data_IF_079831148833
#
_entry.id   IF_079831148833
#
_cell.length_a   1.000
_cell.length_b   1.000
_cell.length_c   1.000
_cell.angle_alpha   90.00
_cell.angle_beta   90.00
_cell.angle_gamma   90.00
#
_symmetry.space_group_name_H-M   'P 1'
#
loop_
_entity.id
_entity.type
_entity.pdbx_description
1 polymer ?
#
# COMPACT_ATOMS: atom_id res chain seq x y z
N UNK A 1 1.22 -11.27 -6.64
CA UNK A 1 -0.44 -11.39 -6.31
C UNK A 1 0.11 -12.19 -4.67
N UNK A 2 -0.99 -11.65 -3.51
CA UNK A 2 -1.13 -12.26 -2.41
C UNK A 2 -2.05 -13.34 -2.73
N UNK A 3 -1.61 -14.81 -2.14
CA UNK A 3 -2.57 -16.23 -1.90
C UNK A 3 -3.50 -15.93 -1.02
N UNK A 4 -4.93 -16.69 -1.39
CA UNK A 4 -5.48 -16.45 -0.28
C UNK A 4 -5.86 -17.69 0.31
N UNK A 5 -5.96 -17.80 1.62
CA UNK A 5 -5.85 -18.64 2.88
C UNK A 5 -7.25 -19.84 2.48
N UNK A 6 -7.03 -21.05 2.51
CA UNK A 6 -7.63 -21.98 2.12
C UNK A 6 -8.72 -21.72 3.18
N UNK A 7 -10.04 -22.28 2.78
CA UNK A 7 -11.12 -22.19 3.82
C UNK A 7 -11.60 -20.64 3.82
N UNK A 8 -10.73 -19.97 3.75
CA UNK A 8 -11.73 -18.39 3.80
C UNK A 8 -12.90 -18.18 3.04
N UNK A 9 -13.48 -17.35 3.72
CA UNK A 9 -14.79 -16.73 2.87
C UNK A 9 -14.25 -15.25 3.32
N UNK A 10 -14.66 -15.00 2.19
CA UNK A 10 -14.86 -12.99 1.78
C UNK A 10 -16.43 -13.15 0.98
N UNK A 11 -16.27 -11.77 1.74
CA UNK A 11 -17.72 -11.19 0.87
C UNK A 11 -17.01 -10.25 -0.75
N UNK A 12 -17.79 -10.26 -1.93
CA UNK A 12 -17.11 -9.62 -2.73
C UNK A 12 -17.05 -8.00 -2.27
N UNK A 13 -17.49 -7.69 -1.36
CA UNK A 13 -17.02 -6.14 -1.12
C UNK A 13 -15.78 -5.86 -0.58
N UNK A 14 -15.49 -7.39 0.70
CA UNK A 14 -13.78 -7.16 1.16
C UNK A 14 -13.02 -7.41 0.28
N UNK A 15 -13.37 -8.15 -0.71
CA UNK A 15 -12.11 -8.89 -1.97
C UNK A 15 -12.17 -7.41 -2.69
N UNK A 16 -12.64 -6.71 -3.07
CA UNK A 16 -12.83 -5.74 -3.59
C UNK A 16 -12.12 -4.48 -2.80
N UNK A 17 -12.20 -4.30 -1.81
CA UNK A 17 -11.54 -3.03 -0.59
C UNK A 17 -10.25 -4.06 -0.79
N UNK A 18 -9.69 -5.26 -0.13
CA UNK A 18 -8.64 -5.42 0.52
C UNK A 18 -8.14 -6.14 -0.35
N UNK A 19 -8.38 -6.58 -1.24
CA UNK A 19 -7.83 -7.51 -2.68
C UNK A 19 -7.95 -6.86 -3.94
N UNK A 20 -7.90 -5.45 -4.28
CA UNK A 20 -8.25 -4.73 -5.48
C UNK A 20 -8.07 -5.62 -6.73
N UNK A 21 -6.50 -6.41 -6.67
CA UNK A 21 -5.91 -7.02 -7.81
C UNK A 21 -7.11 -8.72 -8.56
N UNK A 22 -7.59 -8.49 -7.80
CA UNK A 22 -8.37 -9.92 -7.51
C UNK A 22 -9.41 -10.09 -8.96
N UNK A 23 -9.29 -9.02 -9.63
CA UNK A 23 -10.76 -8.86 -10.67
C UNK A 23 -9.13 -9.15 -12.08
N UNK A 24 -8.08 -9.56 -11.97
CA UNK A 24 -6.79 -9.89 -12.57
C UNK A 24 -6.97 -11.74 -12.34
N UNK A 25 -7.70 -11.90 -11.64
CA UNK A 25 -7.85 -13.67 -11.17
C UNK A 25 -9.31 -14.23 -11.96
N UNK A 26 -9.07 -14.63 -12.89
CA UNK A 26 -10.69 -15.05 -13.76
C UNK A 26 -11.54 -16.06 -13.27
N UNK A 27 -11.00 -16.44 -12.00
CA UNK A 27 -12.41 -16.90 -11.07
C UNK A 27 -13.55 -16.55 -10.53
N UNK A 28 -12.39 -15.54 -10.08
CA UNK A 28 -13.59 -13.72 -9.16
C UNK A 28 -14.12 -13.05 -10.17
N UNK A 29 -13.50 -12.89 -11.29
CA UNK A 29 -14.43 -12.03 -12.00
C UNK A 29 -15.72 -13.11 -12.67
N UNK A 30 -15.31 -14.23 -13.09
CA UNK A 30 -16.27 -15.30 -13.14
C UNK A 30 -17.35 -15.32 -11.98
N UNK A 31 -16.73 -15.41 -10.95
CA UNK A 31 -18.04 -15.67 -9.79
C UNK A 31 -18.85 -14.45 -9.45
N UNK A 32 -17.79 -13.23 -9.67
CA UNK A 32 -18.68 -11.95 -9.66
C UNK A 32 -19.94 -11.85 -10.65
N UNK A 33 -19.70 -11.99 -12.01
CA UNK A 33 -20.59 -11.99 -13.16
C UNK A 33 -21.97 -13.08 -13.08
N UNK A 34 -20.94 -14.06 -12.82
CA UNK A 34 -22.67 -15.36 -12.27
C UNK A 34 -23.01 -15.23 -11.16
N UNK A 35 -23.03 -14.13 -10.46
CA UNK A 35 -23.67 -13.84 -9.34
C UNK A 35 -24.19 -12.19 -9.49
N UNK A 36 -24.63 -11.82 -10.78
CA UNK A 36 -25.04 -10.37 -10.95
C UNK A 36 -24.48 -9.08 -11.10
N UNK A 37 -22.76 -9.28 -10.38
CA UNK A 37 -22.27 -8.23 -10.40
C UNK A 37 -21.94 -7.83 -11.92
N UNK A 38 -22.22 -6.24 -11.60
CA UNK A 38 -21.81 -5.58 -13.27
C UNK A 38 -20.77 -4.90 -13.00
N UNK A 39 -20.05 -4.23 -14.38
CA UNK A 39 -19.39 -3.43 -14.40
C UNK A 39 -19.44 -2.04 -13.24
N UNK A 40 -20.33 -1.78 -13.03
CA UNK A 40 -20.48 -0.43 -12.63
C UNK A 40 -20.32 -0.65 -11.10
N UNK A 41 -21.36 -1.89 -11.00
CA UNK A 41 -21.44 -2.37 -9.45
C UNK A 41 -20.16 -2.43 -8.48
N UNK A 42 -19.36 -3.53 -9.78
CA UNK A 42 -17.98 -3.48 -9.24
C UNK A 42 -16.74 -2.46 -8.87
N UNK A 43 -16.91 -1.41 -9.88
CA UNK A 43 -16.04 -0.08 -10.10
C UNK A 43 -16.70 0.62 -8.89
N UNK A 44 -17.49 0.73 -8.28
CA UNK A 44 -18.69 1.79 -7.60
C UNK A 44 -17.90 1.24 -6.34
N UNK A 45 -18.02 -0.07 -5.91
CA UNK A 45 -17.49 -0.97 -4.65
C UNK A 45 -16.06 -0.64 -5.00
N UNK A 46 -15.35 -0.22 -5.03
CA UNK A 46 -13.70 -0.40 -5.12
C UNK A 46 -13.80 1.30 -4.43
N UNK A 47 -14.25 2.62 -5.96
CA UNK A 47 -14.58 4.05 -6.12
C UNK A 47 -14.58 4.22 -4.08
N UNK A 48 -16.00 3.47 -3.89
CA UNK A 48 -16.91 3.93 -2.73
C UNK A 48 -15.60 3.53 -1.34
N UNK A 49 -14.87 2.52 -1.24
CA UNK A 49 -13.87 1.75 -0.38
C UNK A 49 -12.36 2.14 -0.30
N UNK A 50 -12.06 2.68 -1.52
CA UNK A 50 -10.59 2.67 -1.97
C UNK A 50 -10.59 4.19 -2.32
N UNK A 51 -8.78 4.87 -1.82
CA UNK A 51 -8.32 6.05 -2.25
C UNK A 51 -7.60 5.00 -3.81
N UNK A 52 -7.94 5.86 -4.89
CA UNK A 52 -7.00 5.67 -6.22
C UNK A 52 -5.86 6.38 -6.38
N UNK A 53 -4.91 6.12 -6.66
CA UNK A 53 -3.70 7.29 -6.95
C UNK A 53 -3.85 7.81 -8.44
N UNK A 54 -4.68 7.14 -9.38
CA UNK A 54 -5.47 7.70 -10.64
C UNK A 54 -6.43 7.59 -11.25
N UNK A 55 -6.98 8.29 -11.87
CA UNK A 55 -8.74 8.07 -11.78
C UNK A 55 -8.81 6.67 -12.47
N UNK A 56 -9.97 6.34 -12.06
CA UNK A 56 -10.09 4.74 -12.69
C UNK A 56 -11.51 4.60 -12.59
N UNK A 57 -11.84 4.36 -14.28
CA UNK A 57 -12.72 4.66 -14.25
C UNK A 57 -13.71 3.31 -14.71
N UNK A 58 -14.78 3.20 -14.87
CA UNK A 58 -15.42 1.74 -14.91
C UNK A 58 -14.95 0.80 -16.72
N UNK A 59 -14.46 1.84 -17.39
CA UNK A 59 -14.23 1.24 -18.61
C UNK A 59 -13.06 0.68 -18.47
N UNK A 60 -12.14 1.46 -17.14
CA UNK A 60 -10.77 0.83 -16.85
C UNK A 60 -10.87 -0.61 -16.12
N UNK A 61 -11.95 -0.43 -15.26
CA UNK A 61 -12.43 -1.98 -14.92
C UNK A 61 -13.07 -3.16 -15.45
N UNK A 62 -13.77 -3.02 -16.63
CA UNK A 62 -14.14 -3.05 -17.49
C UNK A 62 -12.72 -4.15 -18.45
N UNK A 63 -12.30 -3.48 -18.64
CA UNK A 63 -10.78 -3.70 -18.89
C UNK A 63 -9.93 -4.77 -18.47
N UNK A 64 -9.51 -4.47 -17.23
CA UNK A 64 -9.04 -5.51 -16.43
C UNK A 64 -9.67 -6.48 -16.19
N UNK A 65 -11.31 -6.95 -16.12
CA UNK A 65 -11.71 -7.59 -16.80
C UNK A 65 -11.87 -8.81 -17.54
N UNK A 66 -11.66 -7.95 -19.08
CA UNK A 66 -11.73 -8.68 -20.09
C UNK A 66 -10.45 -9.51 -19.71
N UNK A 67 -9.58 -8.30 -19.90
CA UNK A 67 -8.07 -9.26 -20.15
C UNK A 67 -8.31 -10.36 -19.22
N UNK A 68 -8.60 -10.18 -17.90
CA UNK A 68 -8.56 -11.59 -16.79
C UNK A 68 -9.13 -12.78 -17.27
N UNK A 69 -10.25 -12.64 -18.29
CA UNK A 69 -11.02 -14.08 -18.98
C UNK A 69 -10.65 -14.06 -20.01
N UNK A 70 -9.74 -13.24 -21.07
CA UNK A 70 -9.07 -13.56 -22.32
C UNK A 70 -7.69 -14.18 -21.88
N UNK A 71 -6.76 -14.27 -20.80
CA UNK A 71 -5.79 -14.95 -20.27
C UNK A 71 -6.25 -16.10 -20.03
N UNK A 72 -7.16 -16.24 -19.79
CA UNK A 72 -7.74 -18.16 -19.00
C UNK A 72 -8.45 -18.99 -20.17
N UNK A 73 -8.36 -18.08 -21.81
CA UNK A 73 -8.96 -19.00 -22.60
C UNK A 73 -10.29 -19.10 -22.74
N UNK A 74 -10.95 -18.02 -22.15
CA UNK A 74 -12.63 -17.47 -22.61
C UNK A 74 -12.67 -16.48 -23.71
N UNK A 75 -12.22 -16.64 -24.83
CA UNK A 75 -12.13 -16.53 -26.30
C UNK A 75 -13.20 -15.77 -26.85
N UNK A 76 -13.60 -14.18 -26.74
CA UNK A 76 -14.25 -13.57 -27.41
C UNK A 76 -15.37 -13.49 -25.83
N UNK A 77 -15.01 -13.58 -24.92
CA UNK A 77 -15.77 -13.61 -23.82
C UNK A 77 -16.39 -11.99 -23.48
N UNK A 78 -17.78 -11.69 -23.22
CA UNK A 78 -17.87 -10.18 -22.51
C UNK A 78 -19.25 -10.20 -21.65
N UNK A 79 -18.98 -9.78 -20.99
CA UNK A 79 -20.29 -9.44 -19.72
C UNK A 79 -21.93 -10.14 -20.70
N UNK A 80 -21.94 -9.12 -21.86
CA UNK A 80 -23.07 -9.55 -22.67
C UNK A 80 -23.10 -10.87 -22.84
N UNK A 81 -21.99 -11.52 -23.18
CA UNK A 81 -21.54 -12.96 -23.73
C UNK A 81 -21.58 -14.24 -22.27
N UNK A 82 -21.51 -13.26 -21.18
CA UNK A 82 -21.10 -14.33 -19.90
C UNK A 82 -22.30 -15.14 -19.96
N UNK A 83 -23.72 -15.22 -20.13
CA UNK A 83 -24.22 -15.97 -19.75
C UNK A 83 -24.32 -17.64 -21.13
N UNK A 84 -24.00 -17.33 -22.29
CA UNK A 84 -23.58 -18.55 -22.77
C UNK A 84 -22.45 -19.27 -22.43
N UNK A 85 -21.25 -18.95 -22.07
CA UNK A 85 -20.29 -19.75 -20.81
C UNK A 85 -20.35 -20.33 -19.80
N UNK A 86 -21.62 -19.51 -18.44
CA UNK A 86 -22.04 -19.87 -17.74
C UNK A 86 -23.42 -20.89 -17.97
N UNK A 87 -23.90 -20.98 -18.85
CA UNK A 87 -25.00 -22.51 -19.19
C UNK A 87 -24.30 -23.32 -19.13
N UNK A 88 -22.92 -23.72 -19.40
CA UNK A 88 -22.31 -25.20 -19.88
C UNK A 88 -21.38 -25.13 -18.23
N UNK A 89 -21.67 -24.11 -17.22
CA UNK A 89 -20.82 -24.33 -15.42
C UNK A 89 -22.30 -24.69 -14.54
N UNK A 90 -23.55 -24.03 -15.31
CA UNK A 90 -25.08 -23.63 -14.57
C UNK A 90 -25.29 -24.61 -13.36
N UNK A 91 -25.10 -26.07 -13.77
CA UNK A 91 -25.62 -27.38 -13.27
C UNK A 91 -25.13 -27.09 -11.91
N UNK A 92 -23.82 -26.87 -11.88
CA UNK A 92 -22.00 -26.82 -11.04
C UNK A 92 -22.17 -26.34 -10.23
N UNK A 93 -22.93 -24.83 -10.26
CA UNK A 93 -22.53 -23.67 -10.02
C UNK A 93 -23.12 -23.18 -8.97
N UNK A 94 -22.58 -23.03 -7.86
CA UNK A 94 -22.90 -22.73 -5.99
C UNK A 94 -22.92 -21.10 -6.57
N UNK A 95 -24.12 -20.36 -5.81
CA UNK A 95 -24.00 -19.23 -6.27
C UNK A 95 -23.68 -18.77 -4.77
N UNK A 96 -24.09 -19.48 -3.68
CA UNK A 96 -23.59 -19.04 -2.39
C UNK A 96 -22.45 -19.36 -1.20
N UNK A 97 -21.87 -20.36 -2.31
CA UNK A 97 -20.06 -20.32 -2.03
C UNK A 97 -19.62 -19.22 -2.90
N UNK A 98 -19.30 -18.74 -1.35
CA UNK A 98 -18.22 -17.40 -0.81
C UNK A 98 -16.71 -17.50 -0.54
N UNK A 99 -16.37 -18.93 -0.89
CA UNK A 99 -14.90 -19.22 -0.39
C UNK A 99 -13.98 -19.23 -1.46
N UNK A 100 -12.85 -18.60 -1.07
CA UNK A 100 -11.61 -17.81 -1.85
C UNK A 100 -10.70 -19.13 -2.62
N UNK A 101 -10.60 -20.25 -1.48
CA UNK A 101 -10.00 -21.35 -2.76
C UNK A 101 -10.09 -22.05 -3.41
N UNK A 102 -11.30 -21.70 -4.19
CA UNK A 102 -11.89 -22.35 -5.62
C UNK A 102 -11.18 -21.35 -6.78
N UNK A 103 -10.33 -20.21 -6.29
CA UNK A 103 -9.43 -20.05 -7.15
C UNK A 103 -8.12 -20.29 -7.77
N UNK A 104 -7.80 -20.51 -9.07
CA UNK A 104 -7.00 -20.92 -9.71
C UNK A 104 -5.57 -20.70 -8.93
N UNK A 105 -5.04 -22.12 -8.34
CA UNK A 105 -3.58 -22.56 -7.88
C UNK A 105 -3.07 -21.46 -8.50
N UNK A 106 -2.39 -20.46 -7.79
CA UNK A 106 -1.70 -19.12 -8.11
C UNK A 106 -0.39 -20.05 -9.56
N UNK A 107 -0.54 -18.94 -10.40
CA UNK A 107 0.44 -18.65 -11.51
C UNK A 107 1.95 -19.92 -11.44
N UNK A 108 2.04 -19.60 -10.25
CA UNK A 108 3.52 -20.61 -10.25
C UNK A 108 3.16 -22.49 -10.11
N UNK A 109 1.94 -22.81 -9.87
CA UNK A 109 1.69 -24.06 -10.01
C UNK A 109 1.38 -24.57 -11.60
N UNK A 110 1.08 -23.88 -12.90
CA UNK A 110 0.69 -24.59 -13.65
C UNK A 110 2.49 -24.48 -14.70
N UNK A 111 3.16 -24.27 -14.23
CA UNK A 111 4.88 -24.08 -14.90
C UNK A 111 5.56 -25.20 -13.57
N UNK A 112 5.76 -26.66 -13.83
CA UNK A 112 6.40 -27.19 -12.80
C UNK A 112 7.96 -27.51 -12.83
N UNK A 113 8.65 -26.67 -14.26
CA UNK A 113 9.74 -26.26 -14.39
C UNK A 113 10.41 -25.27 -13.09
N UNK A 114 9.47 -24.37 -12.77
CA UNK A 114 9.92 -23.32 -11.84
C UNK A 114 9.64 -23.30 -10.70
N UNK A 115 10.32 -23.68 -9.52
CA UNK A 115 10.09 -23.42 -8.12
C UNK A 115 9.19 -22.54 -7.88
N UNK A 116 8.19 -23.14 -7.07
CA UNK A 116 6.60 -21.96 -6.32
C UNK A 116 7.49 -21.21 -5.66
N UNK A 117 7.80 -19.58 -6.15
CA UNK A 117 8.07 -18.48 -5.43
C UNK A 117 7.02 -18.74 -3.88
N UNK A 118 7.82 -18.30 -2.62
CA UNK A 118 7.28 -18.70 -1.99
C UNK A 118 6.36 -17.65 -2.04
N UNK A 119 4.83 -17.91 -1.65
CA UNK A 119 4.14 -16.15 -1.93
C UNK A 119 4.60 -15.30 -0.28
N UNK A 120 4.84 -14.09 -0.87
CA UNK A 120 5.29 -12.65 -0.06
C UNK A 120 3.64 -12.94 0.81
N UNK A 121 4.51 -13.06 2.15
CA UNK A 121 3.72 -12.47 3.43
C UNK A 121 3.67 -10.75 3.56
N UNK A 122 2.58 -10.80 4.00
CA UNK A 122 2.94 -9.30 4.25
C UNK A 122 2.31 -8.88 5.49
N UNK A 123 2.16 -7.47 6.18
CA UNK A 123 1.49 -7.38 7.22
C UNK A 123 -0.36 -7.61 7.08
N UNK A 124 -0.63 -7.80 7.93
CA UNK A 124 -2.12 -7.67 7.91
C UNK A 124 -3.33 -6.18 7.60
N UNK A 125 -2.42 -5.28 8.47
CA UNK A 125 -2.47 -3.65 8.43
C UNK A 125 -2.21 -2.99 7.34
N UNK A 126 -1.20 -3.68 6.50
CA UNK A 126 -1.18 -2.95 4.91
C UNK A 126 -2.32 -3.82 4.31
N UNK A 127 -2.86 -4.48 4.23
CA UNK A 127 -4.43 -4.80 3.25
C UNK A 127 -5.33 -3.13 3.57
N UNK A 128 -4.98 -2.46 4.48
CA UNK A 128 -5.53 -1.62 4.84
C UNK A 128 -5.28 -0.30 3.95
N UNK A 129 -4.28 -0.52 3.50
CA UNK A 129 -3.36 0.68 2.79
C UNK A 129 -4.82 0.99 1.39
N UNK A 130 -4.39 2.69 1.48
CA UNK A 130 -5.44 2.86 0.39
C UNK A 130 -6.43 2.74 0.64
N UNK A 131 -7.64 2.14 1.67
CA UNK A 131 -8.77 1.71 2.62
C UNK A 131 -9.44 3.25 2.38
N UNK A 132 -10.41 3.86 2.25
CA UNK A 132 -11.27 4.99 2.25
C UNK A 132 -12.71 4.31 3.67
N UNK A 133 -13.01 3.51 3.13
CA UNK A 133 -14.26 3.01 4.40
C UNK A 133 -14.01 1.93 4.35
N UNK A 134 -13.75 1.06 5.78
CA UNK A 134 -14.19 -0.38 5.67
C UNK A 134 -15.39 -0.91 5.78
N UNK A 135 -15.28 -1.66 5.20
CA UNK A 135 -16.65 -2.53 4.93
C UNK A 135 -17.08 -2.99 6.37
N UNK A 136 -19.04 -2.50 6.51
CA UNK A 136 -19.20 -2.98 7.80
C UNK A 136 -20.90 -3.20 7.83
N UNK A 137 -21.40 -4.13 8.39
CA UNK A 137 -22.40 -5.14 8.26
C UNK A 137 -22.70 -6.51 7.37
N UNK A 138 -23.61 -5.43 6.54
CA UNK A 138 -23.78 -7.26 5.32
C UNK A 138 -22.74 -7.03 4.37
N UNK A 139 -21.38 -6.31 4.37
CA UNK A 139 -21.02 -6.25 3.82
C UNK A 139 -19.64 -6.76 3.89
N UNK A 140 -19.39 -7.12 5.27
CA UNK A 140 -18.10 -7.49 6.34
C UNK A 140 -18.46 -8.64 6.94
N UNK A 141 -17.13 -9.37 6.92
CA UNK A 141 -17.22 -11.07 6.96
C UNK A 141 -15.83 -11.17 8.26
N UNK A 142 -14.80 -12.18 7.53
CA UNK A 142 -13.41 -11.81 8.49
C UNK A 142 -12.64 -11.26 8.48
N UNK A 143 -12.27 -11.02 7.31
CA UNK A 143 -11.17 -10.16 6.82
C UNK A 143 -11.08 -9.00 7.59
N UNK A 144 -12.22 -7.75 7.38
CA UNK A 144 -12.31 -6.68 7.50
C UNK A 144 -11.97 -6.89 9.42
N UNK A 145 -12.67 -7.67 10.16
CA UNK A 145 -11.88 -7.77 11.46
C UNK A 145 -10.93 -8.05 11.46
N UNK A 146 -10.42 -8.43 10.90
CA UNK A 146 -9.22 -9.41 11.25
C UNK A 146 -7.91 -8.20 10.59
N UNK A 147 -7.87 -7.63 9.93
CA UNK A 147 -7.18 -5.79 9.12
C UNK A 147 -7.56 -4.63 9.78
N UNK A 148 -8.89 -4.49 10.96
CA UNK A 148 -8.99 -3.96 11.51
C UNK A 148 -8.31 -4.23 13.17
N UNK A 149 -7.97 -5.07 13.09
CA UNK A 149 -7.70 -5.71 14.79
C UNK A 149 -6.10 -5.07 14.58
N UNK A 150 -5.35 -5.19 13.45
CA UNK A 150 -4.04 -5.36 13.28
C UNK A 150 -3.44 -3.82 13.28
N UNK A 151 -4.62 -3.23 12.74
CA UNK A 151 -4.20 -1.72 12.21
C UNK A 151 -4.87 -1.11 13.85
N UNK A 152 -5.08 -1.79 14.63
CA UNK A 152 -5.43 -0.68 15.65
C UNK A 152 -4.30 -2.02 16.78
N UNK A 153 -3.53 -2.41 16.70
CA UNK A 153 -2.60 -3.45 16.97
C UNK A 153 -1.32 -3.32 16.34
N UNK A 154 -0.67 -2.27 15.79
CA UNK A 154 0.60 -2.00 15.16
C UNK A 154 1.72 -2.55 15.10
N UNK A 155 1.62 -2.18 16.71
CA UNK A 155 3.14 -3.07 17.20
C UNK A 155 2.94 -4.52 17.04
N UNK A 156 2.10 -5.20 16.99
CA UNK A 156 2.27 -6.89 16.80
C UNK A 156 1.88 -7.28 14.94
N UNK A 157 3.23 -7.66 14.68
CA UNK A 157 3.15 -7.56 13.11
C UNK A 157 2.67 -9.18 12.56
N UNK A 158 1.39 -9.21 12.73
CA UNK A 158 0.21 -10.27 12.03
C UNK A 158 0.28 -10.38 10.65
N UNK A 159 1.15 -11.62 9.79
CA UNK A 159 1.14 -11.75 8.88
C UNK A 159 0.18 -12.56 7.98
N UNK A 160 -0.19 -12.23 6.67
CA UNK A 160 -1.08 -12.18 5.71
C UNK A 160 -0.43 -13.10 4.84
N UNK A 161 -0.71 -14.23 4.14
CA UNK A 161 -1.77 -15.26 4.51
C UNK A 161 -1.06 -16.14 6.02
N UNK A 162 0.10 -16.63 5.93
CA UNK A 162 0.82 -17.52 7.22
C UNK A 162 -0.11 -17.30 7.95
N UNK A 163 -0.62 -16.59 8.82
CA UNK A 163 -1.27 -16.32 10.31
C UNK A 163 -2.64 -15.77 10.08
N UNK A 164 -2.73 -16.54 9.18
CA UNK A 164 -4.70 -16.09 9.34
C UNK A 164 -5.55 -16.84 9.98
N UNK A 165 -5.19 -18.26 10.24
CA UNK A 165 -5.85 -19.24 11.06
C UNK A 165 -5.76 -18.14 12.74
N UNK A 166 -4.84 -18.17 12.68
CA UNK A 166 -4.34 -17.53 14.66
C UNK A 166 -5.06 -16.21 14.37
N UNK A 167 -4.60 -15.29 13.72
CA UNK A 167 -5.70 -14.10 13.51
C UNK A 167 -6.88 -14.04 13.98
N UNK A 168 -7.69 -15.24 12.80
CA UNK A 168 -8.58 -15.67 12.65
C UNK A 168 -9.55 -15.72 14.36
N UNK A 169 -8.90 -17.08 14.92
CA UNK A 169 -9.23 -17.46 16.15
C UNK A 169 -8.89 -15.99 16.99
N UNK A 170 -7.89 -15.24 17.26
CA UNK A 170 -7.88 -14.18 18.20
C UNK A 170 -9.14 -13.58 18.06
N UNK A 171 -9.52 -12.70 16.89
CA UNK A 171 -10.84 -12.30 16.81
C UNK A 171 -12.01 -12.56 16.93
N UNK A 172 -11.84 -13.94 17.68
CA UNK A 172 -13.16 -14.43 17.99
C UNK A 172 -13.64 -16.00 16.73
N UNK A 173 -12.81 -16.43 15.80
CA UNK A 173 -13.10 -17.19 14.82
C UNK A 173 -14.26 -16.98 14.08
N UNK A 174 -13.80 -17.77 13.05
CA UNK A 174 -14.88 -17.81 11.80
C UNK A 174 -16.25 -17.08 12.09
N UNK A 175 -17.13 -15.73 11.22
CA UNK A 175 -17.98 -15.16 11.55
C UNK A 175 -19.04 -16.06 10.44
N UNK A 176 -20.37 -16.46 11.08
CA UNK A 176 -21.58 -17.01 10.46
C UNK A 176 -21.85 -16.54 9.08
N UNK A 177 -21.24 -16.94 7.91
CA UNK A 177 -21.92 -16.54 6.61
C UNK A 177 -23.66 -16.97 6.72
N UNK A 178 -24.33 -15.77 6.11
CA UNK A 178 -25.74 -15.56 5.97
C UNK A 178 -25.96 -14.90 4.65
N UNK A 179 -27.46 -15.22 4.19
CA UNK A 179 -27.66 -14.85 2.78
C UNK A 179 -27.49 -13.82 1.91
N UNK A 180 -27.23 -12.53 2.82
CA UNK A 180 -26.83 -11.45 2.74
C UNK A 180 -25.24 -10.81 2.61
N UNK A 181 -24.45 -12.14 2.93
CA UNK A 181 -22.97 -11.86 2.67
C UNK A 181 -22.82 -12.32 1.16
N UNK A 182 -23.60 -13.64 0.44
CA UNK A 182 -23.43 -13.93 -0.53
C UNK A 182 -23.33 -13.01 -2.06
N UNK A 183 -22.29 -13.27 -2.57
CA UNK A 183 -22.26 -12.26 -4.17
C UNK A 183 -23.70 -11.84 -4.86
N UNK A 184 -24.40 -12.36 -4.55
CA UNK A 184 -25.66 -12.31 -5.43
C UNK A 184 -26.92 -10.89 -4.73
N UNK A 185 -26.62 -11.23 -3.23
CA UNK A 185 -27.39 -10.07 -2.49
C UNK A 185 -26.49 -8.85 -2.75
N UNK A 186 -25.15 -9.18 -2.34
CA UNK A 186 -24.45 -8.27 -2.44
C UNK A 186 -24.74 -7.23 -3.56
N UNK A 187 -24.32 -7.66 -5.24
CA UNK A 187 -24.89 -7.38 -6.32
C UNK A 187 -25.52 -6.51 -6.83
N UNK A 188 -27.03 -7.18 -5.94
CA UNK A 188 -28.17 -6.60 -6.16
C UNK A 188 -28.57 -5.13 -5.42
N UNK A 189 -27.68 -4.91 -4.35
CA UNK A 189 -27.72 -3.68 -2.94
C UNK A 189 -27.42 -2.80 -3.94
N UNK A 190 -25.95 -3.12 -4.26
CA UNK A 190 -25.35 -1.74 -5.16
C UNK A 190 -25.63 -1.81 -6.61
N UNK A 191 -26.58 -2.55 -7.44
CA UNK A 191 -26.74 -2.18 -8.40
C UNK A 191 -28.49 -1.04 -8.22
N UNK A 192 -28.71 -1.32 -6.90
CA UNK A 192 -30.06 -0.43 -6.68
C UNK A 192 -29.91 0.87 -5.80
N UNK A 193 -28.55 1.00 -4.91
CA UNK A 193 -28.18 2.00 -4.59
C UNK A 193 -27.76 2.86 -6.05
N UNK A 194 -27.33 2.63 -6.47
CA UNK A 194 -26.67 3.52 -8.04
C UNK A 194 -27.74 4.00 -8.44
N UNK A 195 -28.93 3.16 -8.96
CA UNK A 195 -30.30 3.37 -8.95
C UNK A 195 -31.20 4.85 -8.56
N UNK A 196 -30.76 4.89 -7.43
CA UNK A 196 -31.14 5.87 -6.34
C UNK A 196 -29.96 7.31 -6.45
N UNK A 197 -28.96 7.04 -6.67
CA UNK A 197 -27.86 7.73 -6.06
C UNK A 197 -27.70 8.59 -8.01
N UNK A 198 -27.97 8.06 -9.01
CA UNK A 198 -28.31 8.43 -10.46
C UNK A 198 -29.25 9.47 -10.91
N UNK A 199 -29.90 9.27 -10.01
CA UNK A 199 -30.84 10.59 -9.73
C UNK A 199 -30.70 12.02 -9.48
N UNK A 200 -29.60 12.39 -8.80
CA UNK A 200 -28.53 13.23 -7.94
C UNK A 200 -27.34 13.31 -9.09
N UNK A 201 -27.58 13.58 -10.40
CA UNK A 201 -26.36 13.55 -11.67
C UNK A 201 -25.03 14.75 -11.49
N UNK A 202 -24.62 14.78 -10.44
CA UNK A 202 -23.51 15.63 -9.62
C UNK A 202 -22.44 14.58 -9.11
N UNK A 203 -22.55 14.28 -8.71
CA UNK A 203 -21.35 13.55 -7.58
C UNK A 203 -20.76 11.73 -8.16
N UNK A 204 -20.11 12.08 -8.96
CA UNK A 204 -19.35 11.02 -9.50
C UNK A 204 -18.45 10.64 -7.92
N UNK A 205 -18.50 9.13 -7.96
CA UNK A 205 -17.83 9.14 -6.56
C UNK A 205 -15.90 8.86 -6.79
N UNK A 206 -15.55 8.85 -7.95
CA UNK A 206 -14.44 9.18 -8.41
C UNK A 206 -13.29 10.20 -8.57
N UNK A 207 -14.03 11.08 -9.04
CA UNK A 207 -14.15 12.41 -9.43
C UNK A 207 -14.05 13.32 -8.10
N UNK A 208 -14.13 13.25 -7.14
CA UNK A 208 -13.29 13.84 -5.72
C UNK A 208 -11.71 14.08 -5.82
N UNK A 209 -11.60 15.90 -6.09
CA UNK A 209 -10.69 16.37 -6.33
C UNK A 209 -9.69 15.41 -5.13
N UNK A 210 -8.05 15.28 -5.72
CA UNK A 210 -7.12 14.80 -4.62
C UNK A 210 -6.98 16.04 -4.18
N UNK A 211 -7.85 16.19 -2.99
CA UNK A 211 -6.89 18.10 -2.58
C UNK A 211 -5.53 17.35 -1.96
N UNK A 212 -5.13 18.36 -1.78
CA UNK A 212 -3.46 18.14 -2.15
C UNK A 212 -3.11 18.21 -0.33
N UNK A 213 -2.28 17.23 -0.04
CA UNK A 213 -2.23 17.03 1.68
C UNK A 213 -2.30 18.19 2.63
N UNK A 214 -1.90 19.16 1.99
CA UNK A 214 -1.44 20.88 2.94
C UNK A 214 -2.69 21.03 2.98
N UNK A 215 -3.76 21.06 2.34
CA UNK A 215 -4.92 21.58 2.48
C UNK A 215 -6.08 21.02 3.59
N UNK A 216 -5.13 20.30 3.91
CA UNK A 216 -6.33 19.68 5.17
C UNK A 216 -5.63 19.98 6.09
N UNK A 217 -5.69 21.05 6.73
CA UNK A 217 -5.48 21.58 8.17
C UNK A 217 -6.61 21.18 9.04
N UNK A 218 -6.12 20.84 10.31
CA UNK A 218 -7.24 20.39 11.47
C UNK A 218 -8.50 21.14 11.02
N UNK A 219 -9.84 19.97 10.44
CA UNK A 219 -11.00 20.38 11.27
C UNK A 219 -11.34 19.23 12.82
N UNK A 220 -11.03 19.96 13.56
CA UNK A 220 -11.69 19.31 14.51
C UNK A 220 -13.04 19.33 14.86
N UNK A 221 -13.76 18.12 14.04
CA UNK A 221 -15.14 17.95 14.09
C UNK A 221 -15.30 17.48 15.50
N UNK A 222 -16.08 17.88 16.60
CA UNK A 222 -16.55 17.53 17.37
C UNK A 222 -18.06 16.86 17.40
N UNK A 223 -18.03 15.02 17.40
CA UNK A 223 -17.94 14.27 17.32
C UNK A 223 -18.68 13.88 18.86
N UNK A 224 -19.73 14.50 18.76
CA UNK A 224 -20.16 14.03 20.91
C UNK A 224 -20.07 12.59 21.17
N UNK A 225 -19.61 11.53 21.48
CA UNK A 225 -19.62 10.27 21.70
C UNK A 225 -20.28 9.77 23.24
N UNK A 226 -21.26 9.61 22.91
CA UNK A 226 -22.04 9.33 24.81
C UNK A 226 -20.75 8.41 26.13
N UNK A 227 -20.78 9.28 26.78
CA UNK A 227 -19.77 8.87 28.23
C UNK A 227 -20.50 7.51 28.85
N UNK A 228 -21.52 6.90 28.31
CA UNK A 228 -22.18 6.27 29.45
C UNK A 228 -21.42 4.80 29.11
N UNK A 229 -20.70 4.26 28.51
CA UNK A 229 -20.38 2.87 27.70
C UNK A 229 -18.58 2.61 27.76
N UNK A 230 -17.75 3.10 29.05
CA UNK A 230 -16.21 3.04 29.41
C UNK A 230 -16.32 3.09 30.82
N UNK A 231 -16.77 1.93 31.12
CA UNK A 231 -16.52 2.21 32.52
C UNK A 231 -16.08 0.18 33.00
N UNK A 232 -15.06 -0.15 32.78
CA UNK A 232 -14.45 -0.46 34.16
C UNK A 232 -12.38 -1.20 33.09
N UNK A 233 -12.01 -0.60 33.71
CA UNK A 233 -10.30 -0.90 33.70
C UNK A 233 -9.56 -0.13 33.52
N UNK A 234 -9.10 0.74 34.62
CA UNK A 234 -7.90 1.26 34.97
C UNK A 234 -8.20 1.72 36.31
N UNK A 235 -7.07 1.87 37.20
CA UNK A 235 -6.36 1.58 38.57
C UNK A 235 -4.79 2.45 38.37
N UNK A 236 -4.71 3.33 38.63
CA UNK A 236 -3.70 4.16 39.01
C UNK A 236 -2.63 4.48 37.74
N UNK A 237 -2.40 5.35 37.36
CA UNK A 237 -1.54 6.01 36.60
C UNK A 237 -0.97 7.61 37.22
N UNK A 238 0.00 8.35 37.84
CA UNK A 238 -0.13 9.13 38.58
C UNK A 238 -0.10 10.64 37.11
N UNK A 239 -0.65 11.87 37.59
CA UNK A 239 -0.69 13.02 36.47
C UNK A 239 0.97 13.64 36.02
N UNK A 240 0.35 13.36 34.75
CA UNK A 240 1.78 14.07 33.98
C UNK A 240 2.12 15.61 34.37
N UNK A 241 3.40 15.77 33.84
CA UNK A 241 3.80 17.60 34.78
C UNK A 241 3.17 17.97 33.02
N UNK A 242 2.29 19.61 33.70
CA UNK A 242 2.12 20.74 32.65
C UNK A 242 3.28 21.04 31.52
N UNK A 243 2.72 21.18 30.18
CA UNK A 243 4.06 21.43 29.33
C UNK A 243 4.35 22.92 30.15
N UNK A 244 5.61 23.43 29.27
CA UNK A 244 7.00 24.43 29.53
C UNK A 244 6.00 25.30 28.58
N UNK A 245 5.83 26.56 29.47
CA UNK A 245 5.56 27.95 29.24
C UNK A 245 6.23 28.98 28.05
N UNK A 246 6.57 29.00 27.12
CA UNK A 246 6.78 29.51 26.02
C UNK A 246 7.15 30.85 26.75
N UNK A 247 8.64 30.63 27.03
CA UNK A 247 9.66 31.88 26.93
C UNK A 247 9.95 33.12 25.98
N UNK A 248 9.50 34.25 25.90
CA UNK A 248 9.47 35.42 24.83
C UNK A 248 10.54 34.93 24.07
N UNK A 249 10.76 34.34 22.66
CA UNK A 249 11.99 34.71 21.73
C UNK A 249 11.73 36.26 21.19
N UNK A 250 12.78 37.01 21.92
CA UNK A 250 13.06 38.53 21.73
C UNK A 250 13.26 38.61 20.67
N UNK A 251 12.32 39.02 19.34
CA UNK A 251 12.60 39.73 17.92
C UNK A 251 13.10 40.80 17.84
N UNK A 252 14.30 40.98 17.99
CA UNK A 252 14.88 42.72 17.81
C UNK A 252 14.62 43.39 17.00
N UNK A 253 13.99 44.91 17.20
CA UNK A 253 13.96 45.35 16.96
C UNK A 253 15.03 45.87 15.61
N UNK A 254 15.26 46.15 14.74
CA UNK A 254 16.29 46.84 13.75
C UNK A 254 15.78 47.63 13.28
N UNK A 255 16.75 48.61 14.04
CA UNK A 255 16.09 50.40 13.44
C UNK A 255 16.96 50.46 11.89
N UNK A 256 16.28 51.66 11.16
CA UNK A 256 16.57 51.57 10.15
C UNK A 256 17.82 52.21 9.83
N UNK A 257 19.20 51.60 9.15
CA UNK A 257 19.83 51.97 8.47
C UNK A 257 20.29 51.36 7.22
N UNK A 258 20.65 52.17 6.17
CA UNK A 258 20.81 51.88 4.98
C UNK A 258 22.15 51.30 4.89
N UNK A 259 22.12 49.84 4.85
CA UNK A 259 22.92 48.45 4.92
C UNK A 259 23.20 48.39 3.23
N UNK A 260 24.55 48.37 2.81
CA UNK A 260 25.04 48.32 1.25
C UNK A 260 24.25 47.09 1.26
N UNK A 261 23.88 46.79 -0.50
CA UNK A 261 23.57 45.52 -0.96
C UNK A 261 25.06 44.78 -0.97
N UNK A 262 25.71 45.01 -0.20
CA UNK A 262 27.20 43.54 -0.77
C UNK A 262 26.40 42.07 -0.02
N UNK A 263 25.64 41.71 -0.73
CA UNK A 263 25.38 40.40 -0.29
C UNK A 263 26.15 39.54 0.53
N UNK A 264 26.08 39.49 1.45
CA UNK A 264 26.58 38.35 2.22
C UNK A 264 25.96 37.12 1.58
N UNK A 265 26.71 36.20 0.69
CA UNK A 265 26.58 35.18 0.15
C UNK A 265 27.05 34.33 1.38
N UNK A 266 25.45 33.54 2.18
CA UNK A 266 26.03 32.57 3.07
C UNK A 266 26.65 31.59 2.18
N UNK A 267 28.03 31.10 2.15
CA UNK A 267 28.42 29.73 1.65
C UNK A 267 28.03 29.09 2.52
N UNK A 268 27.14 28.13 1.93
CA UNK A 268 27.25 27.13 2.76
C UNK A 268 28.14 26.21 2.80
N UNK A 269 28.53 25.64 4.02
CA UNK A 269 29.84 24.50 4.69
C UNK A 269 28.93 23.80 4.89
N UNK A 270 28.77 22.79 4.40
CA UNK A 270 28.81 21.35 5.06
C UNK A 270 28.51 20.81 6.41
N UNK A 271 27.92 20.54 7.18
CA UNK A 271 28.17 20.05 8.65
C UNK A 271 28.86 18.46 8.23
N UNK A 272 29.82 18.98 10.01
CA UNK A 272 30.18 17.49 9.96
C UNK A 272 29.45 15.90 9.89
N UNK A 273 29.73 14.85 9.14
CA UNK A 273 29.14 13.47 9.01
C UNK A 273 28.73 13.29 10.88
N UNK A 274 27.72 13.01 10.85
CA UNK A 274 27.20 12.48 12.38
C UNK A 274 26.92 11.10 11.95
N UNK A 275 27.15 9.83 12.72
CA UNK A 275 27.10 8.95 12.72
C UNK A 275 25.44 8.49 12.75
N UNK A 276 24.75 8.05 12.20
CA UNK A 276 23.49 7.36 11.88
C UNK A 276 23.42 5.91 11.97
N UNK A 277 23.08 5.19 12.95
CA UNK A 277 23.09 3.76 12.68
C UNK A 277 21.35 3.36 11.64
N UNK A 278 21.50 2.62 10.76
CA UNK A 278 20.48 1.96 9.86
C UNK A 278 19.11 1.55 11.67
N UNK A 279 18.32 1.75 11.07
CA UNK A 279 17.33 0.59 11.78
C UNK A 279 17.55 -0.18 11.93
N UNK A 280 17.42 -1.05 13.58
CA UNK A 280 17.31 -2.90 13.44
C UNK A 280 16.80 -3.17 12.28
N UNK A 281 17.22 -4.30 11.57
CA UNK A 281 16.68 -4.91 10.90
C UNK A 281 15.66 -5.77 11.48
N UNK A 282 14.78 -5.47 11.80
CA UNK A 282 13.67 -6.15 12.45
C UNK A 282 12.97 -7.35 12.01
N UNK A 283 13.66 -6.93 10.55
CA UNK A 283 13.01 -8.19 9.01
C UNK A 283 14.55 -9.10 9.23
N UNK A 284 14.49 -10.24 9.37
CA UNK A 284 15.19 -11.02 8.90
C UNK A 284 15.32 -11.27 7.11
N UNK A 285 14.60 -10.29 6.50
CA UNK A 285 14.87 -10.70 4.91
C UNK A 285 16.56 -10.64 4.94
N UNK A 286 17.28 -11.75 5.16
CA UNK A 286 18.63 -11.77 4.43
C UNK A 286 19.06 -10.81 3.64
N UNK A 287 20.11 -10.25 3.46
CA UNK A 287 20.51 -8.98 2.46
C UNK A 287 20.60 -10.01 0.91
N UNK A 288 20.24 -9.41 -0.07
CA UNK A 288 19.87 -10.08 -0.99
C UNK A 288 21.43 -10.76 -1.50
N UNK A 289 21.54 -12.02 -1.86
CA UNK A 289 22.98 -12.34 -2.53
C UNK A 289 23.48 -11.77 -3.44
N UNK A 290 24.35 -11.98 -3.87
CA UNK A 290 24.90 -11.18 -5.22
C UNK A 290 24.41 -11.46 -6.62
N UNK A 291 24.02 -13.36 -6.63
CA UNK A 291 23.22 -14.11 -7.52
C UNK A 291 21.86 -13.64 -7.23
N UNK A 292 21.19 -13.72 -6.52
CA UNK A 292 19.39 -13.04 -6.47
C UNK A 292 19.59 -11.57 -7.16
N UNK A 293 20.36 -10.53 -6.94
CA UNK A 293 20.69 -9.35 -7.65
C UNK A 293 20.55 -9.88 -9.02
N UNK A 294 21.63 -10.36 -9.06
CA UNK A 294 21.68 -10.79 -10.66
C UNK A 294 20.51 -11.39 -10.85
N UNK A 295 19.79 -12.26 -10.55
CA UNK A 295 18.60 -12.89 -11.55
C UNK A 295 17.69 -11.86 -11.85
N UNK A 296 17.36 -11.16 -10.57
CA UNK A 296 16.21 -10.20 -10.87
C UNK A 296 16.73 -8.96 -11.37
N UNK A 297 17.75 -8.61 -11.65
CA UNK A 297 18.36 -7.66 -12.44
C UNK A 297 18.05 -8.33 -14.08
N UNK A 298 18.44 -9.20 -14.52
CA UNK A 298 18.09 -10.13 -16.25
C UNK A 298 16.92 -9.86 -16.13
N UNK A 299 15.58 -10.09 -14.80
CA UNK A 299 14.22 -9.99 -15.36
C UNK A 299 13.75 -8.51 -15.54
N UNK A 300 14.02 -7.82 -14.62
CA UNK A 300 13.51 -6.13 -14.38
C UNK A 300 14.49 -5.01 -14.66
N UNK A 301 15.30 -5.54 -15.21
CA UNK A 301 16.42 -4.33 -14.95
C UNK A 301 16.42 -3.58 -16.65
N UNK A 302 16.49 -2.64 -16.21
CA UNK A 302 16.42 -1.47 -17.45
C UNK A 302 17.77 -1.67 -18.31
N UNK A 303 17.00 -1.91 -19.64
CA UNK A 303 18.07 -2.32 -20.86
C UNK A 303 19.29 -1.53 -21.31
N UNK A 304 18.74 -0.41 -20.71
CA UNK A 304 20.54 0.54 -21.27
C UNK A 304 21.47 0.07 -19.70
N UNK A 305 21.02 0.02 -18.65
CA UNK A 305 21.97 -0.22 -17.64
C UNK A 305 23.04 -1.76 -17.77
N UNK A 306 24.12 -1.36 -17.13
CA UNK A 306 25.15 -2.42 -17.10
C UNK A 306 24.95 -3.16 -15.67
N UNK A 307 24.86 -2.79 -14.97
CA UNK A 307 25.20 -3.35 -13.57
C UNK A 307 23.68 -3.48 -12.71
N UNK A 308 23.78 -4.66 -11.93
CA UNK A 308 22.66 -4.90 -10.92
C UNK A 308 22.67 -3.83 -9.95
N UNK A 309 23.46 -3.28 -9.75
CA UNK A 309 24.43 -1.95 -8.71
C UNK A 309 24.03 -0.73 -9.21
N UNK A 310 23.69 -0.40 -10.99
CA UNK A 310 23.44 1.11 -11.16
C UNK A 310 22.27 1.53 -10.71
N UNK A 311 22.83 2.59 -10.33
CA UNK A 311 21.30 3.57 -9.48
C UNK A 311 20.00 3.75 -10.06
N UNK A 312 19.76 3.39 -11.47
CA UNK A 312 19.09 3.27 -12.56
C UNK A 312 18.92 1.79 -12.98
N UNK A 313 19.32 1.10 -12.13
CA UNK A 313 19.16 -0.57 -12.50
C UNK A 313 17.73 -1.04 -12.90
N UNK A 314 16.99 -0.13 -12.08
CA UNK A 314 15.67 -0.83 -11.95
C UNK A 314 14.89 0.53 -12.56
N UNK A 315 15.63 1.66 -12.72
CA UNK A 315 14.31 2.90 -12.92
C UNK A 315 14.51 3.67 -11.87
N UNK A 316 14.65 3.47 -10.94
CA UNK A 316 15.12 4.93 -9.24
C UNK A 316 14.77 3.09 -8.66
N UNK A 317 14.63 3.64 -7.05
CA UNK A 317 14.85 2.85 -5.95
C UNK A 317 13.46 1.90 -6.28
N UNK A 318 14.12 0.13 -5.69
CA UNK A 318 12.98 -0.71 -5.21
C UNK A 318 12.35 -0.40 -3.99
N UNK A 319 11.58 0.39 -4.11
CA UNK A 319 10.60 1.41 -2.51
C UNK A 319 10.02 -0.07 -2.04
N UNK A 320 9.03 -0.77 -3.05
CA UNK A 320 7.86 -1.74 -2.80
C UNK A 320 8.18 -3.10 -2.91
N UNK A 321 9.03 -3.32 -3.60
CA UNK A 321 9.87 -4.86 -4.43
C UNK A 321 10.91 -5.42 -3.88
N UNK A 322 11.06 -6.76 -2.89
CA UNK A 322 12.35 -6.87 -2.55
C UNK A 322 12.85 -7.29 -3.65
N UNK A 323 14.18 -8.36 -3.78
CA UNK A 323 14.74 -7.63 -2.09
C UNK A 323 15.57 -6.17 -2.30
N UNK A 324 15.56 -5.74 -1.37
CA UNK A 324 16.08 -4.35 -1.78
C UNK A 324 17.55 -4.39 -1.56
N UNK A 325 18.31 -3.73 -2.73
CA UNK A 325 19.78 -3.16 -2.49
C UNK A 325 20.69 -2.38 -1.56
N UNK A 326 21.54 -2.73 -0.90
CA UNK A 326 22.39 -1.76 0.22
C UNK A 326 22.61 -0.60 -0.74
N UNK A 327 22.32 0.63 0.55
CA UNK A 327 22.33 1.54 -0.71
C UNK A 327 24.15 2.07 -0.81
N UNK A 328 25.28 1.62 0.29
CA UNK A 328 26.17 1.40 -0.15
C UNK A 328 26.88 0.62 -1.27
N UNK A 329 26.15 0.08 -1.73
CA UNK A 329 26.82 -1.03 -2.50
C UNK A 329 26.32 -0.43 -4.30
N UNK A 330 25.41 0.43 -4.11
CA UNK A 330 25.00 1.06 -5.32
C UNK A 330 25.76 1.93 -6.06
N UNK A 331 26.09 1.79 -7.07
CA UNK A 331 27.37 3.21 -8.05
C UNK A 331 26.90 4.37 -7.31
N UNK A 332 27.53 5.04 -7.14
CA UNK A 332 27.44 6.90 -7.39
C UNK A 332 26.22 7.29 -8.52
N UNK A 333 25.44 7.91 -7.92
CA UNK A 333 24.54 8.24 -8.96
C UNK A 333 25.02 9.49 -10.34
N UNK A 334 25.07 10.24 -11.36
CA UNK A 334 25.45 10.69 -12.39
C UNK A 334 25.15 12.14 -11.44
N UNK A 335 26.23 12.77 -11.59
CA UNK A 335 26.43 14.24 -10.83
C UNK A 335 25.02 15.32 -11.07
N UNK A 336 24.90 14.73 -12.47
CA UNK A 336 23.29 15.99 -12.87
C UNK A 336 22.32 15.72 -12.38
N UNK A 337 22.19 14.34 -11.34
CA UNK A 337 21.23 14.10 -10.56
C UNK A 337 21.02 14.37 -10.00
N UNK A 338 20.39 15.65 -9.11
CA UNK A 338 19.84 15.80 -7.62
C UNK A 338 18.68 15.58 -6.99
N UNK A 339 18.28 14.35 -7.50
CA UNK A 339 16.46 13.90 -6.98
C UNK A 339 17.25 13.31 -5.57
N UNK A 340 15.93 13.19 -4.53
CA UNK A 340 16.07 12.59 -3.50
C UNK A 340 16.63 11.44 -3.48
N UNK A 341 16.10 10.39 -4.37
CA UNK A 341 17.01 8.76 -4.36
C UNK A 341 18.70 9.23 -4.25
N UNK A 342 19.42 10.05 -5.51
CA UNK A 342 20.37 10.33 -5.87
C UNK A 342 20.89 10.80 -4.40
N UNK A 343 20.46 12.03 -3.74
CA UNK A 343 20.98 12.38 -2.50
C UNK A 343 21.31 11.37 -1.46
N UNK A 344 20.38 10.58 -1.07
CA UNK A 344 19.89 9.60 -0.62
C UNK A 344 20.83 8.59 -0.58
N UNK A 345 21.30 8.36 -1.55
CA UNK A 345 22.86 7.28 -1.94
C UNK A 345 23.82 7.83 -1.19
N UNK A 346 24.08 9.27 -2.10
CA UNK A 346 25.56 9.96 -1.78
C UNK A 346 25.67 9.99 0.20
N UNK A 347 24.52 10.11 0.47
CA UNK A 347 24.43 10.80 1.80
C UNK A 347 24.89 9.13 2.63
N UNK A 348 24.21 8.15 2.07
CA UNK A 348 24.62 6.53 2.30
C UNK A 348 26.38 6.65 2.55
N UNK A 349 26.68 6.71 1.36
CA UNK A 349 28.79 6.41 0.63
C UNK A 349 28.96 7.45 2.15
N UNK A 350 28.76 8.71 2.33
CA UNK A 350 29.48 9.79 2.94
C UNK A 350 29.25 9.26 4.55
N UNK A 351 27.97 8.51 4.74
CA UNK A 351 28.41 7.77 6.45
C UNK A 351 29.10 6.85 6.20
N UNK A 352 29.20 5.47 4.97
CA UNK A 352 29.98 4.61 5.05
C UNK A 352 31.84 5.10 5.03
N UNK A 353 32.08 6.02 4.21
CA UNK A 353 33.43 6.87 4.50
C UNK A 353 34.10 7.28 5.95
N UNK A 354 33.00 7.68 6.23
CA UNK A 354 33.18 8.40 8.23
C UNK A 354 33.11 7.09 8.97
N UNK A 355 31.95 5.88 8.75
CA UNK A 355 31.53 4.77 9.34
C UNK A 355 31.30 3.38 9.16
N UNK A 356 32.22 3.15 8.50
CA UNK A 356 32.46 1.56 7.77
C UNK A 356 31.17 0.57 8.35
N UNK A 357 30.95 0.61 9.93
CA UNK A 357 29.79 -0.08 10.29
C UNK A 357 28.57 0.21 9.84
N UNK A 358 28.40 1.28 8.88
CA UNK A 358 26.85 1.72 8.36
C UNK A 358 26.15 0.98 7.52
N UNK A 359 26.45 -0.09 7.45
CA UNK A 359 26.10 -0.86 5.93
C UNK A 359 24.53 -1.56 5.77
N UNK A 360 23.54 -1.14 6.78
CA UNK A 360 22.52 -1.54 6.82
C UNK A 360 21.06 -1.09 5.86
N UNK A 361 21.37 0.44 5.74
CA UNK A 361 20.48 1.23 4.70
C UNK A 361 20.25 0.38 3.20
N UNK A 362 19.19 0.46 2.80
CA UNK A 362 18.70 -0.23 1.66
C UNK A 362 17.50 0.47 1.10
N UNK A 363 17.22 0.35 -0.16
CA UNK A 363 15.89 1.05 -0.80
C UNK A 363 14.48 0.28 -0.63
N UNK A 364 14.28 0.21 0.50
CA UNK A 364 12.91 0.15 1.39
C UNK A 364 12.36 1.84 1.55
N UNK A 365 11.27 1.73 1.28
CA UNK A 365 10.74 2.77 1.29
C UNK A 365 10.92 3.56 2.32
N UNK A 366 10.75 2.92 3.80
CA UNK A 366 10.88 3.04 5.31
C UNK A 366 12.61 3.55 5.78
N UNK A 367 13.42 3.12 4.65
CA UNK A 367 14.82 3.52 4.53
C UNK A 367 15.00 4.99 4.29
N UNK A 368 14.53 4.90 2.81
CA UNK A 368 14.36 5.96 2.43
C UNK A 368 14.02 7.35 3.16
N UNK A 369 12.76 7.38 3.58
CA UNK A 369 11.95 8.48 3.97
C UNK A 369 12.93 8.56 5.42
N UNK A 370 13.07 7.45 6.07
CA UNK A 370 14.48 7.83 7.06
C UNK A 370 15.81 8.83 6.72
N UNK A 371 16.42 8.56 5.72
CA UNK A 371 17.41 9.15 5.12
C UNK A 371 17.22 10.59 5.34
N UNK A 372 16.20 10.44 4.16
CA UNK A 372 15.63 11.81 3.62
C UNK A 372 15.48 12.83 5.09
N UNK A 373 14.90 12.00 6.28
CA UNK A 373 14.60 12.92 7.09
C UNK A 373 15.56 13.32 7.74
N UNK A 374 16.64 12.71 7.82
CA UNK A 374 17.88 12.67 8.76
C UNK A 374 19.14 13.78 8.05
N UNK A 375 18.46 13.73 6.51
CA UNK A 375 19.38 14.23 5.65
C UNK A 375 19.15 16.36 6.05
N UNK A 376 18.00 16.02 6.12
CA UNK A 376 17.04 18.03 6.50
C UNK A 376 17.30 18.20 8.12
N UNK A 377 17.61 16.82 8.64
CA UNK A 377 17.76 17.18 10.40
C UNK A 377 19.23 17.93 10.55
N UNK A 378 20.11 17.50 10.16
CA UNK A 378 21.53 17.49 9.47
C UNK A 378 21.51 18.92 8.32
N UNK A 379 20.93 19.42 8.13
CA UNK A 379 20.69 20.00 6.86
C UNK A 379 22.55 19.86 5.83
N UNK A 380 22.22 18.27 5.66
CA UNK A 380 22.94 17.62 4.95
C UNK A 380 22.61 17.90 3.32
N UNK A 381 23.40 18.35 2.55
CA UNK A 381 23.60 18.78 1.02
C UNK A 381 24.81 18.18 0.46
N UNK A 382 24.44 17.28 -0.93
CA UNK A 382 25.86 17.00 -1.69
C UNK A 382 26.08 18.33 -2.22
N UNK A 383 27.92 17.84 -2.85
CA UNK A 383 28.26 19.22 -3.72
C UNK A 383 27.76 19.10 -4.85
N UNK A 384 27.12 18.22 -5.79
CA UNK A 384 26.77 18.12 -6.72
C UNK A 384 24.84 18.73 -6.73
N UNK A 385 24.06 18.86 -5.58
CA UNK A 385 23.16 19.93 -5.53
C UNK A 385 23.90 21.37 -5.10
N UNK A 386 24.74 21.72 -4.54
CA UNK A 386 24.96 23.30 -4.75
C UNK A 386 25.60 23.78 -5.66
N UNK A 387 26.01 22.84 -6.86
CA UNK A 387 26.52 22.67 -8.31
C UNK A 387 25.42 23.35 -8.88
N UNK A 388 23.94 23.06 -8.76
CA UNK A 388 23.08 23.34 -9.93
C UNK A 388 21.94 24.16 -8.90
#
# INVERSE_FOLDING_TARGET
>A
DLPFPPGAKMTAVELLTFFPRCLNLHNFVYRFISNGGTRNAIWDIICKNRVLEKQYTADACGGTMYQAMRRAGYEGWSMKKHQQWHVKNKENWDGDNIDVSYGPKARSERDSSTPPLRPRSIPFAELATDVKNFPKGRNALDVTRMVRYAVKHSRVRWMYPEQYDELLALVGGAAKVEPHHYDRAVFERWTREDEETTRNDQDDPCQQPFLDPEQQGLVSGDATVDPRLLMEFQADAPPSPPPPKDDDINLLSLRGGEVSEDEVINTYIRPPTEFIAPPPLHELASHPTAEELKFIFRQEGAKDQHSEYSPYAFGGPRLVWPPHRQLHRIEPPSPSDVSDWAENIRWVHDQVKHFPAVNGWNESASHQDLITQHRWEQNWVSDEMLEH
#
